data_IF_938677601322
#
_entry.id   IF_938677601322
#
_cell.length_a   1.000
_cell.length_b   1.000
_cell.length_c   1.000
_cell.angle_alpha   90.00
_cell.angle_beta   90.00
_cell.angle_gamma   90.00
#
_symmetry.space_group_name_H-M   'P 1'
#
loop_
_entity.id
_entity.type
_entity.pdbx_description
1 polymer ?
#
# COMPACT_ATOMS: atom_id res chain seq x y z
N UNK A 1 -5.64 19.75 20.03
CA UNK A 1 -6.57 18.72 19.39
C UNK A 1 -7.06 19.66 18.07
N UNK A 2 -7.02 18.73 17.12
CA UNK A 2 -7.71 19.05 15.78
C UNK A 2 -9.24 18.04 16.03
N UNK A 3 -10.15 18.37 15.70
CA UNK A 3 -11.51 17.95 15.99
C UNK A 3 -11.30 17.15 14.26
N UNK A 4 -11.69 15.67 14.22
CA UNK A 4 -12.04 15.00 13.35
C UNK A 4 -13.25 15.30 12.57
N UNK A 5 -13.14 15.79 11.52
CA UNK A 5 -14.73 16.34 10.98
C UNK A 5 -15.22 14.89 10.60
N UNK A 6 -16.21 14.33 11.14
CA UNK A 6 -17.03 13.16 11.40
C UNK A 6 -18.07 13.17 9.44
N UNK A 7 -17.93 12.17 8.99
CA UNK A 7 -18.77 11.82 8.03
C UNK A 7 -20.28 12.19 8.37
N UNK A 8 -20.57 12.56 6.73
CA UNK A 8 -22.38 12.67 7.25
C UNK A 8 -22.79 11.55 7.64
N UNK A 9 -24.45 10.99 7.41
CA UNK A 9 -24.91 9.58 7.72
C UNK A 9 -24.81 9.48 5.94
N UNK A 10 -25.17 10.01 5.52
CA UNK A 10 -24.35 10.08 3.59
C UNK A 10 -23.42 8.85 3.56
N UNK A 11 -22.69 9.04 4.00
CA UNK A 11 -21.07 8.28 3.51
C UNK A 11 -20.88 7.21 4.47
N UNK A 12 -21.73 6.74 5.20
CA UNK A 12 -21.76 5.58 6.58
C UNK A 12 -21.19 4.50 5.83
N UNK A 13 -21.53 4.02 4.49
CA UNK A 13 -21.14 3.29 3.16
C UNK A 13 -19.98 3.74 2.60
N UNK A 14 -19.08 4.79 2.46
CA UNK A 14 -18.46 5.26 1.57
C UNK A 14 -17.00 4.55 1.47
N UNK A 15 -16.64 3.80 0.14
CA UNK A 15 -15.80 3.49 -0.29
C UNK A 15 -14.71 4.10 -1.44
N UNK A 16 -13.65 4.16 -1.18
CA UNK A 16 -12.89 4.85 -2.44
C UNK A 16 -12.65 4.42 -3.46
N UNK A 17 -12.79 3.26 -3.63
CA UNK A 17 -12.93 2.21 -4.78
C UNK A 17 -14.23 2.80 -5.77
N UNK A 18 -15.21 2.54 -4.90
CA UNK A 18 -16.70 2.45 -5.61
C UNK A 18 -17.47 4.29 -4.99
N UNK A 19 -17.03 5.21 -5.30
CA UNK A 19 -17.96 6.38 -5.26
C UNK A 19 -19.28 6.52 -6.13
N UNK A 20 -20.18 7.04 -5.47
CA UNK A 20 -21.52 7.05 -6.40
C UNK A 20 -21.15 8.42 -6.92
N UNK A 21 -21.08 9.13 -6.04
CA UNK A 21 -21.10 10.76 -6.48
C UNK A 21 -19.89 11.70 -5.25
N UNK A 22 -19.73 13.14 -5.42
CA UNK A 22 -18.86 13.84 -4.59
C UNK A 22 -17.36 13.79 -4.80
N UNK A 23 -16.54 14.86 -4.08
CA UNK A 23 -15.38 15.12 -4.73
C UNK A 23 -14.44 14.74 -3.80
N UNK A 24 -13.36 13.91 -4.32
CA UNK A 24 -12.60 12.98 -3.82
C UNK A 24 -11.02 13.83 -3.97
N UNK A 25 -10.65 14.71 -3.16
CA UNK A 25 -9.37 15.29 -2.70
C UNK A 25 -8.50 14.19 -2.29
N UNK A 26 -7.51 14.13 -3.50
CA UNK A 26 -6.67 12.74 -3.53
C UNK A 26 -5.11 13.12 -3.03
N UNK A 27 -5.06 13.18 -1.95
CA UNK A 27 -3.54 13.31 -1.12
C UNK A 27 -2.31 12.39 -1.05
N UNK A 28 -2.03 12.68 -2.10
CA UNK A 28 -0.46 11.19 -2.14
C UNK A 28 0.20 11.79 -1.57
N UNK A 29 0.64 12.12 -0.32
CA UNK A 29 1.80 12.85 0.37
C UNK A 29 2.67 11.61 1.25
N UNK A 30 3.86 11.58 1.17
CA UNK A 30 4.69 10.93 1.70
C UNK A 30 5.30 11.20 2.92
N UNK A 31 4.24 11.11 4.15
CA UNK A 31 4.53 11.65 5.49
C UNK A 31 4.77 10.73 6.11
N UNK A 32 6.06 10.11 6.16
CA UNK A 32 6.49 8.78 6.51
C UNK A 32 7.97 8.96 6.95
N UNK A 33 8.85 8.17 7.67
CA UNK A 33 10.25 8.75 7.91
C UNK A 33 10.77 8.60 6.80
N UNK A 34 11.67 10.24 6.96
CA UNK A 34 12.55 10.51 5.41
C UNK A 34 14.09 9.98 5.12
N UNK A 35 14.42 9.93 6.05
CA UNK A 35 15.85 9.02 5.76
C UNK A 35 15.35 7.41 5.28
N UNK A 36 14.54 6.93 5.47
CA UNK A 36 14.21 5.43 4.88
C UNK A 36 13.73 6.22 3.74
N UNK A 37 13.07 6.86 3.19
CA UNK A 37 12.42 6.87 2.12
C UNK A 37 12.94 7.60 1.11
N UNK A 38 14.29 8.02 1.15
CA UNK A 38 15.29 8.40 0.28
C UNK A 38 16.52 7.38 -0.22
N UNK A 39 16.07 6.24 0.24
CA UNK A 39 16.66 5.12 -0.09
C UNK A 39 16.10 4.13 -1.25
N UNK A 40 14.72 4.43 -1.43
CA UNK A 40 13.87 4.16 -2.71
C UNK A 40 13.97 5.29 -3.80
N UNK A 41 14.77 4.25 -4.68
CA UNK A 41 14.60 4.95 -6.29
C UNK A 41 13.34 5.53 -6.76
N UNK A 42 13.53 6.56 -7.21
CA UNK A 42 12.16 7.25 -7.68
C UNK A 42 10.66 7.22 -6.62
N UNK A 43 11.18 7.36 -5.49
CA UNK A 43 10.15 7.57 -4.18
C UNK A 43 9.00 8.78 -4.46
N UNK A 44 9.37 10.31 -5.22
CA UNK A 44 8.64 11.07 -5.60
C UNK A 44 7.75 10.41 -6.59
N UNK A 45 7.76 9.34 -7.05
CA UNK A 45 6.80 8.56 -8.18
C UNK A 45 5.95 8.07 -7.76
N UNK A 46 6.29 7.87 -6.51
CA UNK A 46 5.19 6.98 -5.63
C UNK A 46 3.63 7.73 -5.46
N UNK A 47 3.81 8.90 -6.00
CA UNK A 47 2.63 9.90 -5.73
C UNK A 47 1.47 9.32 -6.66
N UNK A 48 2.03 8.59 -7.78
CA UNK A 48 1.14 8.21 -9.33
C UNK A 48 0.94 7.02 -8.52
N UNK A 49 0.99 6.17 -7.20
CA UNK A 49 -0.02 5.21 -6.89
C UNK A 49 -0.96 5.57 -6.44
N UNK A 50 -1.35 6.19 -6.96
CA UNK A 50 -3.02 6.95 -6.38
C UNK A 50 -3.89 7.29 -7.68
N UNK A 51 -2.83 6.97 -8.25
CA UNK A 51 -4.04 7.71 -10.14
C UNK A 51 -4.80 6.50 -10.37
N UNK A 52 -4.89 5.36 -9.95
CA UNK A 52 -6.11 4.17 -10.36
C UNK A 52 -7.20 5.09 -9.66
N UNK A 53 -7.23 6.32 -8.95
CA UNK A 53 -8.77 6.88 -8.55
C UNK A 53 -9.22 7.74 -9.14
N UNK A 54 -8.17 7.41 -10.70
CA UNK A 54 -8.59 8.57 -11.51
C UNK A 54 -9.84 7.43 -12.25
N UNK A 55 -10.16 6.19 -12.61
CA UNK A 55 -10.91 5.12 -12.85
C UNK A 55 -12.63 5.48 -12.39
N UNK A 56 -12.52 6.27 -11.09
CA UNK A 56 -13.45 6.61 -10.46
C UNK A 56 -14.31 7.62 -10.94
N UNK A 57 -13.65 8.45 -11.87
CA UNK A 57 -14.26 9.52 -12.96
C UNK A 57 -15.55 8.58 -13.97
N UNK A 58 -15.14 7.22 -13.86
CA UNK A 58 -16.42 6.66 -14.87
C UNK A 58 -17.99 7.40 -13.80
N UNK A 59 -17.79 7.41 -13.05
CA UNK A 59 -19.49 7.58 -11.89
C UNK A 59 -19.47 9.16 -12.60
N UNK A 60 -20.38 9.68 -13.08
CA UNK A 60 -20.79 10.99 -13.73
C UNK A 60 -20.83 12.00 -12.46
N UNK A 61 -21.60 10.96 -11.55
CA UNK A 61 -21.49 12.35 -9.85
C UNK A 61 -20.04 12.95 -9.28
N UNK A 62 -19.06 11.65 -9.54
CA UNK A 62 -17.53 11.62 -9.20
C UNK A 62 -16.76 12.96 -9.45
N UNK A 63 -15.84 13.73 -8.58
CA UNK A 63 -15.14 14.43 -9.16
C UNK A 63 -13.84 14.50 -8.38
N UNK A 64 -12.55 14.38 -9.37
CA UNK A 64 -11.41 14.33 -8.63
C UNK A 64 -10.84 15.26 -8.56
N UNK A 65 -10.07 15.53 -7.39
CA UNK A 65 -8.82 16.82 -7.30
C UNK A 65 -7.84 15.94 -6.77
N UNK A 66 -6.78 16.14 -7.85
CA UNK A 66 -5.41 15.90 -7.68
C UNK A 66 -4.58 16.34 -7.36
N UNK A 67 -4.09 16.34 -5.71
CA UNK A 67 -2.77 16.92 -5.68
C UNK A 67 -1.11 16.41 -6.33
N UNK A 68 0.18 16.91 -6.45
CA UNK A 68 1.03 16.51 -7.30
C UNK A 68 2.34 17.56 -6.60
N UNK A 69 3.54 16.80 -6.20
CA UNK A 69 5.00 17.81 -5.94
C UNK A 69 5.00 18.49 -7.41
N UNK A 70 5.05 17.68 -8.53
CA UNK A 70 5.04 18.38 -9.68
C UNK A 70 3.87 17.66 -10.87
N UNK A 71 3.77 18.64 -11.73
CA UNK A 71 2.49 18.20 -13.20
C UNK A 71 3.28 16.98 -13.54
N UNK A 72 1.88 16.43 -13.43
CA UNK A 72 1.55 14.58 -13.93
C UNK A 72 1.65 15.33 -15.30
N UNK A 73 2.47 14.62 -16.01
CA UNK A 73 2.52 14.27 -17.37
C UNK A 73 1.24 13.53 -18.49
N UNK A 74 0.92 14.54 -19.43
CA UNK A 74 -0.55 14.22 -20.18
C UNK A 74 -0.74 13.14 -20.74
N UNK A 75 0.27 12.23 -21.37
CA UNK A 75 0.28 10.70 -21.39
C UNK A 75 -0.29 10.25 -20.49
N UNK A 76 0.09 10.37 -19.32
CA UNK A 76 0.13 9.82 -18.15
C UNK A 76 -1.59 9.92 -17.94
N UNK A 77 -2.18 10.74 -17.92
CA UNK A 77 -3.87 11.46 -17.65
C UNK A 77 -4.33 10.27 -18.87
N UNK A 78 -4.06 10.85 -20.18
CA UNK A 78 -4.82 10.25 -20.98
C UNK A 78 -4.72 8.85 -21.51
N UNK A 79 -3.87 8.05 -20.74
CA UNK A 79 -3.62 6.78 -20.26
C UNK A 79 -4.81 6.40 -19.53
N UNK A 80 -4.16 7.17 -18.59
CA UNK A 80 -6.23 6.45 -17.46
C UNK A 80 -7.85 6.89 -18.22
N UNK A 81 -7.54 8.10 -18.92
CA UNK A 81 -9.09 8.60 -19.77
C UNK A 81 -9.23 7.16 -20.63
N UNK A 82 -8.59 6.39 -21.21
CA UNK A 82 -8.47 5.41 -22.34
C UNK A 82 -8.99 4.28 -21.36
N UNK A 83 -9.52 4.18 -20.44
CA UNK A 83 -10.35 3.03 -19.38
C UNK A 83 -11.88 3.43 -19.43
N UNK A 84 -11.82 5.17 -19.62
CA UNK A 84 -13.49 5.69 -19.25
C UNK A 84 -14.23 5.31 -20.05
N UNK A 85 -15.42 5.68 -20.02
CA UNK A 85 -16.43 5.14 -21.67
C UNK A 85 -16.69 7.07 -22.04
N UNK A 86 -16.26 8.65 -21.09
CA UNK A 86 -16.40 9.37 -21.53
C UNK A 86 -15.57 10.05 -21.11
N UNK A 87 -13.96 10.15 -21.78
CA UNK A 87 -12.79 10.75 -21.43
C UNK A 87 -12.53 12.30 -21.23
N UNK A 88 -13.69 12.86 -22.24
CA UNK A 88 -14.18 14.25 -22.00
C UNK A 88 -14.66 15.09 -21.32
N UNK A 89 -15.80 13.95 -20.49
CA UNK A 89 -16.81 14.02 -19.29
C UNK A 89 -15.55 14.15 -17.72
N UNK A 90 -15.09 13.23 -18.39
CA UNK A 90 -13.93 13.01 -16.77
C UNK A 90 -12.80 14.19 -16.94
N UNK A 91 -13.00 14.71 -18.09
CA UNK A 91 -11.62 15.69 -18.26
C UNK A 91 -12.17 16.95 -17.76
N UNK A 92 -13.39 17.14 -17.67
CA UNK A 92 -13.91 18.16 -16.78
C UNK A 92 -14.29 18.05 -15.56
N UNK A 93 -14.22 17.42 -14.83
CA UNK A 93 -14.37 16.70 -13.58
C UNK A 93 -13.17 16.27 -12.99
N UNK A 94 -12.12 16.61 -13.15
CA UNK A 94 -10.71 16.14 -13.05
C UNK A 94 -9.78 17.56 -13.06
N UNK A 95 -9.85 17.76 -11.60
CA UNK A 95 -8.78 18.65 -10.83
C UNK A 95 -7.24 18.60 -10.72
N UNK A 96 -6.36 18.36 -11.84
CA UNK A 96 -4.94 18.08 -11.64
C UNK A 96 -4.39 19.06 -10.64
N UNK A 97 -3.60 19.81 -9.36
CA UNK A 97 -3.04 20.88 -8.81
C UNK A 97 -1.66 20.78 -8.60
N UNK A 98 -0.73 20.80 -9.20
CA UNK A 98 0.36 20.98 -9.17
C UNK A 98 1.10 22.14 -8.23
N UNK A 99 2.45 22.14 -7.12
CA UNK A 99 3.05 22.90 -6.69
C UNK A 99 3.78 23.38 -6.99
N UNK A 100 4.85 22.90 -8.17
CA UNK A 100 5.48 22.80 -8.88
C UNK A 100 7.04 23.02 -8.46
N UNK A 101 7.05 22.12 -7.21
CA UNK A 101 8.32 22.00 -6.36
C UNK A 101 8.18 20.39 -6.42
N UNK A 102 9.15 19.47 -7.04
CA UNK A 102 9.27 18.46 -7.31
C UNK A 102 10.29 18.03 -5.91
N UNK A 103 10.74 18.49 -5.31
CA UNK A 103 11.12 18.37 -4.19
C UNK A 103 10.59 18.36 -2.58
N UNK A 104 9.47 18.75 -2.68
CA UNK A 104 8.62 19.08 -1.72
C UNK A 104 8.24 17.18 -1.13
N UNK A 105 8.87 17.68 -0.13
CA UNK A 105 8.60 16.27 0.66
C UNK A 105 8.57 16.34 2.03
N UNK A 106 6.94 16.23 3.28
CA UNK A 106 6.26 15.80 2.95
C UNK A 106 5.34 16.65 1.92
N UNK A 107 4.79 16.05 0.74
CA UNK A 107 3.75 16.73 -0.49
C UNK A 107 2.67 17.97 0.68
N UNK A 108 2.16 17.18 2.04
CA UNK A 108 1.02 17.97 2.67
C UNK A 108 1.63 19.19 3.33
N UNK A 109 2.65 18.73 3.98
CA UNK A 109 3.59 20.13 4.93
C UNK A 109 3.99 21.14 3.57
N UNK A 110 4.30 21.25 2.46
CA UNK A 110 4.74 22.22 1.50
C UNK A 110 3.11 22.57 1.10
N UNK A 111 2.43 22.21 0.71
CA UNK A 111 0.58 22.46 0.19
C UNK A 111 0.07 23.47 1.62
N UNK A 112 0.39 23.05 2.71
CA UNK A 112 0.16 23.54 3.80
C UNK A 112 0.55 25.18 4.42
N UNK A 113 1.45 25.74 3.34
CA UNK A 113 2.73 26.73 3.44
C UNK A 113 1.97 27.65 1.99
N UNK A 114 1.33 26.72 1.12
CA UNK A 114 0.63 27.25 0.11
C UNK A 114 -0.74 27.79 0.19
N UNK A 115 -0.99 29.28 0.46
CA UNK A 115 -2.56 29.54 0.60
C UNK A 115 -2.92 29.56 -0.96
N UNK A 116 -2.24 29.82 -1.80
CA UNK A 116 -2.86 30.01 -3.36
C UNK A 116 -3.34 28.45 -3.79
N UNK A 117 -2.49 27.57 -3.41
CA UNK A 117 -3.08 26.04 -3.95
C UNK A 117 -4.04 25.65 -2.92
N UNK A 118 -4.44 25.81 -1.78
CA UNK A 118 -4.93 25.73 -0.99
C UNK A 118 -6.54 26.21 -1.55
N UNK A 119 -6.71 27.46 -2.25
CA UNK A 119 -7.84 28.30 -2.33
C UNK A 119 -8.18 27.46 -3.69
N UNK A 120 -7.09 27.18 -4.40
CA UNK A 120 -7.25 26.25 -5.82
C UNK A 120 -8.24 25.11 -5.35
N UNK A 121 -7.99 24.39 -4.41
CA UNK A 121 -8.49 22.95 -3.70
C UNK A 121 -10.13 23.73 -3.17
N UNK A 122 -10.15 24.63 -2.60
CA UNK A 122 -11.53 24.55 -1.75
C UNK A 122 -12.40 25.31 -3.05
N UNK A 123 -11.93 25.88 -4.30
CA UNK A 123 -12.79 26.34 -5.70
C UNK A 123 -13.28 25.16 -6.12
N UNK A 124 -12.45 23.75 -6.60
CA UNK A 124 -12.69 22.68 -6.96
C UNK A 124 -13.29 22.04 -6.39
N UNK A 125 -13.92 22.16 -5.01
CA UNK A 125 -14.68 21.43 -4.26
C UNK A 125 -16.20 22.03 -4.30
N UNK A 126 -16.58 21.36 -4.57
CA UNK A 126 -18.12 21.16 -4.91
C UNK A 126 -19.27 21.75 -3.69
N UNK A 127 -19.78 22.11 -2.68
CA UNK A 127 -20.29 21.90 -1.75
C UNK A 127 -20.03 20.65 -0.36
N UNK A 128 -20.83 20.22 0.29
CA UNK A 128 -20.05 19.61 1.21
C UNK A 128 -19.93 18.06 0.71
N UNK A 129 -20.18 17.87 -0.12
CA UNK A 129 -20.08 16.29 -0.32
C UNK A 129 -18.19 15.81 -0.78
N UNK A 130 -17.54 15.91 -0.37
CA UNK A 130 -15.87 15.97 -0.13
C UNK A 130 -15.42 15.24 0.89
N UNK A 131 -14.11 14.10 0.46
CA UNK A 131 -13.84 13.90 1.39
C UNK A 131 -11.99 13.82 0.89
N UNK A 132 -11.00 14.14 1.65
CA UNK A 132 -9.46 13.64 1.29
C UNK A 132 -9.52 12.15 1.40
N UNK A 133 -8.53 11.70 0.49
CA UNK A 133 -7.84 10.37 0.39
C UNK A 133 -6.80 10.30 0.58
N UNK A 134 -6.04 10.04 1.76
CA UNK A 134 -4.63 10.70 1.85
C UNK A 134 -3.47 9.30 1.92
N UNK A 135 -2.35 9.34 1.04
CA UNK A 135 -1.68 7.96 0.83
C UNK A 135 -1.26 7.46 2.98
N UNK A 136 -1.20 8.23 3.55
CA UNK A 136 -1.00 8.02 4.80
C UNK A 136 -1.30 8.98 5.71
N UNK A 137 -1.97 8.89 6.77
CA UNK A 137 -2.22 10.03 7.84
C UNK A 137 -0.83 10.59 8.70
N UNK A 138 -0.80 11.42 8.77
CA UNK A 138 -0.20 12.70 9.99
C UNK A 138 -0.98 13.68 10.39
N UNK A 139 0.00 14.33 11.05
CA UNK A 139 -0.68 15.54 11.63
C UNK A 139 -0.40 16.67 10.37
N UNK A 140 -0.20 16.46 9.43
CA UNK A 140 -0.14 17.29 7.98
C UNK A 140 -1.35 17.34 7.43
N UNK A 141 -1.76 15.82 7.38
CA UNK A 141 -3.02 15.55 6.35
C UNK A 141 -4.53 16.03 7.62
N UNK A 142 -4.52 15.99 8.70
CA UNK A 142 -5.33 16.20 9.82
C UNK A 142 -5.69 17.70 9.64
N UNK A 143 -4.51 18.52 9.40
CA UNK A 143 -4.50 19.81 9.26
C UNK A 143 -4.70 20.37 8.07
N UNK A 144 -4.68 19.85 7.09
CA UNK A 144 -5.28 19.92 5.79
C UNK A 144 -6.62 20.05 6.04
N UNK A 145 -7.17 18.58 6.17
CA UNK A 145 -8.64 18.36 6.16
C UNK A 145 -9.43 19.57 6.67
N UNK A 146 -9.01 20.04 8.59
CA UNK A 146 -9.61 20.61 9.28
C UNK A 146 -9.10 22.13 8.39
N UNK A 147 -8.23 22.54 7.80
CA UNK A 147 -8.37 24.25 6.72
C UNK A 147 -9.09 24.20 5.82
N UNK A 148 -9.73 22.76 5.43
CA UNK A 148 -10.29 22.62 4.15
C UNK A 148 -11.72 22.92 4.62
N UNK A 149 -12.06 22.19 5.78
CA UNK A 149 -13.45 21.55 6.30
C UNK A 149 -14.19 20.14 5.98
N UNK A 150 -12.98 19.75 5.48
CA UNK A 150 -13.41 18.01 4.65
C UNK A 150 -12.59 17.00 5.60
N UNK A 151 -14.23 15.85 5.43
CA UNK A 151 -13.50 14.88 6.05
C UNK A 151 -12.16 13.61 5.83
N UNK A 152 -11.54 13.29 6.73
CA UNK A 152 -10.23 11.99 6.41
C UNK A 152 -11.34 10.89 5.87
N UNK A 153 -10.80 10.30 4.91
CA UNK A 153 -10.87 8.78 4.57
C UNK A 153 -9.15 7.89 5.20
N UNK A 154 -9.26 7.44 6.64
CA UNK A 154 -8.21 6.82 7.19
C UNK A 154 -8.23 7.43 8.52
N UNK A 155 -7.60 6.19 9.21
CA UNK A 155 -7.13 6.51 10.63
C UNK A 155 -7.00 7.47 11.00
N UNK A 156 -7.51 7.74 12.05
CA UNK A 156 -7.04 9.09 12.75
C UNK A 156 -5.57 8.95 13.53
N UNK A 157 -4.49 10.21 13.58
CA UNK A 157 -3.44 9.61 13.80
C UNK A 157 -3.49 9.46 15.55
N UNK A 158 -4.34 9.94 16.48
CA UNK A 158 -4.49 9.35 17.40
C UNK A 158 -4.85 7.94 17.64
N UNK A 159 -4.95 6.88 16.91
CA UNK A 159 -4.79 5.92 16.57
C UNK A 159 -3.27 4.96 16.05
N UNK A 160 -2.86 5.57 15.60
CA UNK A 160 -1.61 5.40 15.03
C UNK A 160 -0.50 4.53 16.09
N UNK A 161 -1.05 4.55 16.99
CA UNK A 161 -0.43 2.92 17.81
C UNK A 161 -0.94 2.04 17.69
N UNK A 162 -1.70 1.95 16.64
CA UNK A 162 -2.43 0.39 16.46
C UNK A 162 -1.54 0.01 14.88
N UNK A 163 -0.99 1.25 14.18
CA UNK A 163 -0.47 0.82 13.23
C UNK A 163 1.45 0.27 13.42
N UNK A 164 1.51 0.95 14.70
CA UNK A 164 3.02 0.38 15.30
C UNK A 164 3.00 -1.12 15.45
N UNK A 165 4.49 -1.28 15.40
CA UNK A 165 4.74 -2.80 16.04
C UNK A 165 4.60 -3.83 17.14
N UNK A 166 4.29 -2.59 17.81
CA UNK A 166 3.68 -2.72 19.45
C UNK A 166 2.21 -2.98 19.67
N UNK A 167 1.89 -1.93 18.50
CA UNK A 167 0.36 -2.11 18.81
C UNK A 167 -0.53 -2.99 17.97
N UNK A 168 0.00 -3.63 16.54
CA UNK A 168 -0.39 -4.63 16.17
C UNK A 168 -0.01 -5.58 16.94
N UNK A 169 1.24 -6.22 17.87
CA UNK A 169 0.77 -7.04 18.81
C UNK A 169 -0.40 -7.08 19.65
N UNK A 170 -0.67 -6.08 19.93
CA UNK A 170 -1.74 -6.21 21.18
C UNK A 170 -2.90 -6.17 21.10
N UNK A 171 -3.52 -5.84 19.52
CA UNK A 171 -4.18 -5.82 18.30
C UNK A 171 -4.82 -7.61 18.30
N UNK A 172 -3.47 -7.76 17.74
CA UNK A 172 -3.50 -9.27 17.08
C UNK A 172 -3.83 -9.86 18.56
N UNK A 173 -2.96 -9.77 19.50
CA UNK A 173 -3.49 -10.31 21.10
C UNK A 173 -4.90 -10.46 21.12
N UNK A 174 -5.57 -9.27 21.02
CA UNK A 174 -6.82 -8.88 21.68
C UNK A 174 -7.90 -9.81 20.99
N UNK A 175 -7.81 -9.82 19.33
CA UNK A 175 -8.29 -10.16 18.66
C UNK A 175 -8.24 -12.07 18.38
N UNK A 176 -7.61 -12.32 19.22
CA UNK A 176 -7.19 -14.29 19.35
C UNK A 176 -6.44 -14.21 18.22
N UNK A 177 -5.42 -13.61 17.43
CA UNK A 177 -4.97 -13.64 16.27
C UNK A 177 -3.20 -14.51 16.69
N UNK A 178 -2.88 -15.32 16.24
CA UNK A 178 -1.74 -16.11 16.28
C UNK A 178 -0.51 -15.32 15.85
N UNK A 179 0.15 -15.11 16.50
CA UNK A 179 1.42 -14.64 16.25
C UNK A 179 3.08 -15.21 16.75
N UNK A 180 3.94 -14.90 16.07
CA UNK A 180 5.26 -15.08 16.76
C UNK A 180 5.39 -14.63 18.35
N UNK A 181 5.83 -16.29 19.30
CA UNK A 181 6.24 -15.30 19.90
C UNK A 181 7.49 -13.86 20.21
N UNK A 182 7.26 -13.27 21.27
CA UNK A 182 7.94 -12.28 21.49
C UNK A 182 7.24 -10.78 22.61
N UNK A 183 8.12 -10.15 22.57
CA UNK A 183 7.47 -9.10 23.87
C UNK A 183 7.48 -7.71 22.76
N UNK A 184 6.61 -6.69 23.38
CA UNK A 184 6.22 -5.67 22.93
C UNK A 184 6.47 -4.40 23.62
N UNK A 185 6.99 -2.62 23.12
CA UNK A 185 6.72 -1.73 23.86
C UNK A 185 8.30 -1.84 24.42
N UNK A 186 9.44 -2.30 23.62
CA UNK A 186 11.22 -2.73 24.37
C UNK A 186 11.73 -1.47 23.95
N UNK A 187 11.96 -0.33 24.64
CA UNK A 187 12.57 0.84 24.62
C UNK A 187 13.68 0.76 25.40
N UNK A 188 14.42 -0.52 26.03
CA UNK A 188 16.03 -0.51 26.68
C UNK A 188 16.42 -1.33 26.59
N UNK A 189 17.75 -1.03 26.78
CA UNK A 189 18.90 -2.48 26.30
C UNK A 189 18.75 -3.95 27.31
N UNK A 190 18.26 -3.17 28.29
CA UNK A 190 17.81 -4.12 29.49
C UNK A 190 17.02 -4.83 28.71
N UNK A 191 15.97 -4.73 28.99
CA UNK A 191 14.32 -4.93 27.95
C UNK A 191 14.90 -6.17 26.92
N UNK A 192 15.96 -5.67 26.33
CA UNK A 192 16.52 -6.34 24.89
C UNK A 192 17.07 -7.25 25.68
N UNK A 193 18.10 -7.51 26.32
CA UNK A 193 18.42 -8.46 26.72
C UNK A 193 17.67 -9.55 27.08
N UNK A 194 16.55 -9.05 28.50
CA UNK A 194 15.54 -9.89 29.36
C UNK A 194 14.69 -10.44 28.19
N UNK A 195 14.03 -9.84 27.13
CA UNK A 195 13.54 -10.56 25.87
C UNK A 195 14.21 -12.11 25.17
N UNK A 196 15.35 -11.41 24.56
CA UNK A 196 16.58 -12.32 24.11
C UNK A 196 16.45 -14.01 24.56
N UNK A 197 16.63 -13.27 26.47
CA UNK A 197 16.97 -14.43 26.63
C UNK A 197 16.00 -15.28 27.07
N UNK A 198 14.28 -14.94 27.64
CA UNK A 198 13.47 -15.35 26.93
C UNK A 198 12.55 -15.74 25.92
N UNK A 199 13.54 -15.79 24.65
CA UNK A 199 12.63 -16.01 23.98
C UNK A 199 13.50 -17.45 23.05
N UNK A 200 13.17 -18.62 22.04
CA UNK A 200 13.19 -19.78 22.08
C UNK A 200 14.32 -19.63 20.83
N UNK A 201 15.34 -20.65 19.93
CA UNK A 201 16.21 -20.66 18.63
C UNK A 201 17.50 -19.56 18.98
N UNK A 202 18.06 -19.87 18.22
CA UNK A 202 19.35 -18.84 18.13
C UNK A 202 19.42 -17.83 17.66
N UNK A 203 18.77 -17.37 17.07
CA UNK A 203 18.34 -16.46 16.73
C UNK A 203 16.78 -15.50 17.02
N UNK A 204 17.09 -14.00 17.16
CA UNK A 204 15.55 -13.27 17.53
C UNK A 204 15.58 -12.46 16.39
N UNK A 205 14.12 -12.19 16.37
CA UNK A 205 13.50 -10.76 15.37
C UNK A 205 13.45 -9.72 16.39
N UNK A 206 14.60 -8.08 16.00
CA UNK A 206 14.14 -7.19 16.44
C UNK A 206 13.74 -6.24 15.46
N UNK A 207 12.27 -5.61 15.48
CA UNK A 207 11.70 -4.56 14.57
C UNK A 207 11.18 -3.47 15.04
N UNK A 208 11.63 -2.80 15.02
CA UNK A 208 11.47 -1.14 15.31
C UNK A 208 10.13 -0.74 14.96
N UNK A 209 9.26 -0.10 16.14
CA UNK A 209 7.84 -0.10 15.95
C UNK A 209 7.15 0.90 14.53
N UNK A 210 7.73 1.56 14.22
CA UNK A 210 7.38 3.02 12.67
C UNK A 210 8.30 2.56 11.38
N UNK A 211 9.21 1.20 11.51
CA UNK A 211 9.84 0.73 10.33
C UNK A 211 8.73 0.52 9.40
N UNK A 212 9.40 0.76 8.18
CA UNK A 212 8.72 0.66 7.23
C UNK A 212 9.69 -0.69 6.05
N UNK A 213 8.98 -1.01 5.48
CA UNK A 213 9.92 -1.87 4.04
C UNK A 213 10.99 -2.92 4.27
N UNK A 214 10.92 -3.07 5.80
CA UNK A 214 11.68 -4.44 6.43
C UNK A 214 13.18 -3.70 6.62
N UNK A 215 13.23 -2.33 6.55
CA UNK A 215 14.90 -1.51 7.17
C UNK A 215 15.02 -1.06 8.64
N UNK A 216 13.94 -1.26 9.31
CA UNK A 216 13.89 -1.51 10.95
C UNK A 216 14.03 -2.57 11.69
N UNK A 217 14.37 -3.55 10.83
CA UNK A 217 14.40 -4.73 11.74
C UNK A 217 16.06 -5.12 10.95
N UNK A 218 16.14 -6.45 11.90
CA UNK A 218 17.71 -6.71 12.74
C UNK A 218 17.02 -8.32 12.99
N UNK A 219 17.68 -9.13 12.26
CA UNK A 219 18.32 -10.57 13.27
C UNK A 219 19.57 -10.67 14.17
N UNK A 220 19.09 -11.03 15.05
CA UNK A 220 20.21 -10.68 16.56
C UNK A 220 20.16 -12.19 16.92
N UNK A 221 21.71 -12.62 16.64
CA UNK A 221 22.07 -14.11 16.94
C UNK A 221 22.08 -13.89 18.96
N UNK A 222 21.82 -14.85 19.22
CA UNK A 222 21.39 -14.74 21.05
C UNK A 222 22.55 -14.96 21.28
N UNK A 223 24.11 -14.97 21.17
CA UNK A 223 25.01 -15.49 21.41
C UNK A 223 26.30 -14.06 21.57
N UNK A 224 26.15 -13.83 20.39
CA UNK A 224 26.73 -12.82 19.68
C UNK A 224 25.87 -11.46 19.13
N UNK A 225 25.99 -10.25 19.59
CA UNK A 225 25.16 -9.38 19.02
C UNK A 225 26.03 -8.72 18.23
N UNK A 226 27.20 -8.38 18.02
CA UNK A 226 28.01 -8.43 17.25
C UNK A 226 27.97 -9.04 15.90
N UNK A 227 27.21 -9.96 15.85
CA UNK A 227 26.92 -10.73 14.48
C UNK A 227 25.34 -10.15 14.20
N UNK A 228 25.13 -9.38 14.36
CA UNK A 228 23.72 -8.64 13.90
C UNK A 228 23.78 -8.55 12.43
N UNK A 229 22.64 -9.34 12.08
CA UNK A 229 21.83 -8.75 10.78
C UNK A 229 21.14 -7.78 10.59
N UNK A 230 21.59 -6.60 10.20
CA UNK A 230 20.62 -5.74 9.95
C UNK A 230 20.10 -5.33 8.34
N UNK A 231 19.48 -4.97 8.20
CA UNK A 231 17.67 -4.96 7.17
C UNK A 231 18.89 -3.86 6.42
N UNK A 232 18.80 -2.47 7.03
CA UNK A 232 19.64 -1.29 6.96
C UNK A 232 20.75 -0.79 5.92
N UNK A 233 21.11 -1.04 5.19
CA UNK A 233 22.65 -0.56 5.30
C UNK A 233 23.63 0.84 5.82
N UNK A 234 24.49 0.31 6.57
CA UNK A 234 25.45 1.02 7.18
C UNK A 234 24.89 1.39 8.45
N UNK A 235 23.68 0.11 9.01
CA UNK A 235 23.13 0.31 10.55
C UNK A 235 24.41 -0.42 11.23
N UNK A 236 24.64 0.33 12.60
CA UNK A 236 25.09 -0.77 13.25
C UNK A 236 24.55 -0.57 14.83
N UNK A 237 24.73 -1.64 16.18
CA UNK A 237 24.48 -2.15 17.21
C UNK A 237 24.18 -0.19 17.95
N UNK A 238 24.78 0.29 17.69
CA UNK A 238 25.03 1.35 18.57
C UNK A 238 23.78 2.39 18.26
N UNK A 239 24.14 2.63 16.39
CA UNK A 239 22.77 3.11 15.78
C UNK A 239 21.77 2.46 15.96
N UNK A 240 21.31 1.46 15.81
CA UNK A 240 19.66 0.68 16.19
C UNK A 240 19.50 0.91 17.29
N UNK A 241 20.36 1.03 18.63
CA UNK A 241 19.79 0.67 20.01
C UNK A 241 19.27 2.44 20.17
N UNK A 242 20.23 3.00 19.84
CA UNK A 242 19.63 4.41 19.88
C UNK A 242 17.88 4.66 19.45
N UNK A 243 17.99 4.17 18.13
CA UNK A 243 16.62 4.27 17.38
C UNK A 243 15.02 3.55 18.28
N UNK A 244 15.92 2.00 19.02
CA UNK A 244 15.02 1.85 19.82
C UNK A 244 14.69 2.60 20.80
N UNK A 245 15.55 3.37 21.47
CA UNK A 245 15.33 4.06 22.58
C UNK A 245 14.17 5.24 22.44
N UNK A 246 14.15 5.81 21.32
CA UNK A 246 13.55 6.75 21.17
C UNK A 246 12.21 6.16 20.14
N UNK A 247 11.85 5.49 19.91
CA UNK A 247 10.94 4.64 18.42
C UNK A 247 10.15 3.40 19.19
N UNK A 248 11.13 3.08 19.97
CA UNK A 248 10.36 1.19 20.92
C UNK A 248 10.32 0.62 19.52
N UNK A 249 10.30 -0.56 20.09
CA UNK A 249 10.34 -1.79 19.47
C UNK A 249 9.77 -3.40 20.06
N UNK A 250 9.51 -4.10 18.95
CA UNK A 250 9.21 -5.55 19.59
C UNK A 250 10.25 -6.49 19.36
N UNK A 251 10.41 -7.27 20.03
CA UNK A 251 11.56 -8.68 19.90
C UNK A 251 11.00 -9.85 19.84
N UNK A 252 11.05 -10.66 19.01
CA UNK A 252 9.94 -11.85 18.06
C UNK A 252 11.05 -12.97 18.23
N UNK A 253 10.60 -13.71 18.07
CA UNK A 253 11.31 -15.39 18.18
C UNK A 253 11.44 -15.36 16.36
N UNK A 254 12.35 -15.36 15.95
CA UNK A 254 13.27 -15.94 14.61
C UNK A 254 12.46 -17.53 13.94
N UNK A 255 11.79 -16.79 13.25
CA UNK A 255 10.76 -18.23 12.41
C UNK A 255 11.71 -18.64 11.78
N UNK A 256 12.55 -20.25 12.12
CA UNK A 256 13.27 -20.96 11.54
C UNK A 256 12.20 -21.67 10.45
N UNK A 257 11.14 -22.38 10.35
CA UNK A 257 10.32 -22.90 10.18
C UNK A 257 10.43 -22.41 8.58
N UNK A 258 10.10 -24.26 8.07
CA UNK A 258 10.66 -23.58 6.52
C UNK A 258 9.68 -25.08 5.53
N UNK A 259 8.69 -24.58 4.80
CA UNK A 259 8.48 -23.56 4.03
C UNK A 259 7.49 -22.60 4.80
N UNK A 260 8.21 -21.07 4.52
CA UNK A 260 7.52 -20.14 5.45
C UNK A 260 6.75 -19.44 3.91
N UNK A 261 5.91 -18.79 4.11
CA UNK A 261 4.82 -18.36 3.34
C UNK A 261 4.74 -16.82 3.74
N UNK A 262 4.09 -15.67 3.24
CA UNK A 262 4.72 -14.41 3.33
C UNK A 262 3.15 -13.63 2.69
N UNK A 263 1.51 -14.45 3.22
CA UNK A 263 0.52 -13.91 2.92
C UNK A 263 0.20 -11.87 3.58
N UNK A 264 -0.43 -11.24 2.98
CA UNK A 264 -1.04 -9.92 3.32
C UNK A 264 -2.88 -10.58 3.02
N UNK A 265 -3.34 -9.25 4.07
CA UNK A 265 -4.88 -9.02 3.85
C UNK A 265 -5.28 -7.75 3.56
N UNK A 266 -5.63 -6.99 2.68
CA UNK A 266 -6.09 -5.98 2.77
C UNK A 266 -7.64 -6.15 3.34
N UNK A 267 -7.38 -4.82 4.79
CA UNK A 267 -9.53 -4.56 5.42
C UNK A 267 -9.31 -3.17 4.89
N UNK A 268 -10.87 -3.01 5.05
CA UNK A 268 -11.34 -1.88 4.81
C UNK A 268 -12.69 -1.41 5.79
N UNK A 269 -12.48 -0.27 6.43
CA UNK A 269 -13.41 0.11 7.41
C UNK A 269 -14.36 1.11 6.95
N UNK A 270 -15.55 1.16 6.86
CA UNK A 270 -16.37 2.13 6.32
C UNK A 270 -16.11 3.39 7.27
N UNK A 271 -16.92 4.79 6.84
CA UNK A 271 -17.41 5.52 8.18
C UNK A 271 -18.36 5.16 8.74
N UNK A 272 -19.08 4.47 8.65
CA UNK A 272 -20.18 4.15 9.35
C UNK A 272 -19.89 2.86 10.46
N UNK A 273 -18.34 1.94 10.15
CA UNK A 273 -18.14 1.11 11.30
C UNK A 273 -18.06 -0.17 10.77
N UNK A 274 -18.30 0.15 9.36
CA UNK A 274 -18.09 -1.13 8.74
C UNK A 274 -16.89 -1.93 8.16
N UNK A 275 -16.57 -3.04 8.64
CA UNK A 275 -15.39 -3.90 8.50
C UNK A 275 -15.76 -4.99 7.29
N UNK A 276 -15.08 -5.36 6.13
CA UNK A 276 -14.61 -6.17 5.40
C UNK A 276 -13.18 -6.07 5.19
N UNK A 277 -12.74 -7.41 4.85
CA UNK A 277 -11.64 -8.26 3.91
C UNK A 277 -11.82 -8.01 2.47
N UNK A 278 -10.96 -7.24 1.84
CA UNK A 278 -11.54 -7.00 0.49
C UNK A 278 -10.77 -7.85 -0.82
N UNK A 279 -8.94 -8.12 -0.11
CA UNK A 279 -8.53 -8.80 -0.89
C UNK A 279 -7.58 -9.52 -0.09
N UNK A 280 -6.93 -10.65 -0.33
CA UNK A 280 -5.64 -11.11 0.30
C UNK A 280 -4.51 -11.58 -0.93
N UNK A 281 -3.51 -11.29 -0.49
CA UNK A 281 -2.34 -11.15 -1.59
C UNK A 281 -1.41 -12.44 -0.78
N UNK A 282 -0.55 -12.91 -1.95
CA UNK A 282 0.97 -13.94 -1.54
C UNK A 282 2.02 -12.30 -2.05
N UNK A 283 2.95 -12.04 -0.97
CA UNK A 283 3.88 -10.81 -1.16
C UNK A 283 5.29 -12.12 -2.17
N UNK A 284 5.28 -10.85 -2.84
CA UNK A 284 6.62 -11.16 -3.82
C UNK A 284 7.80 -10.57 -2.93
N UNK A 285 8.51 -11.18 -1.95
CA UNK A 285 9.65 -10.20 -1.85
C UNK A 285 11.09 -11.12 -2.55
N UNK A 286 11.84 -9.90 -2.33
CA UNK A 286 13.31 -9.94 -2.70
C UNK A 286 14.39 -9.33 -1.82
N UNK A 287 15.50 -8.85 -2.30
CA UNK A 287 16.88 -8.23 -1.56
C UNK A 287 17.26 -9.13 -0.73
N UNK A 288 18.61 -8.86 -0.16
CA UNK A 288 19.69 -9.69 0.16
C UNK A 288 19.05 -10.57 1.36
N UNK A 289 17.67 -10.47 2.30
CA UNK A 289 17.69 -11.57 3.29
C UNK A 289 15.90 -11.64 3.15
N UNK A 290 15.86 -11.06 1.69
CA UNK A 290 14.21 -11.77 1.12
C UNK A 290 13.11 -11.17 1.50
N UNK A 291 13.53 -9.89 2.34
CA UNK A 291 12.15 -8.95 3.19
C UNK A 291 11.97 -7.89 2.63
N UNK A 292 12.01 -7.47 1.36
CA UNK A 292 12.20 -6.37 0.47
C UNK A 292 10.78 -6.70 -0.03
N UNK A 293 9.91 -5.97 -0.59
CA UNK A 293 8.90 -5.62 -0.96
C UNK A 293 8.80 -5.66 -2.63
N UNK A 294 8.15 -6.29 -3.58
CA UNK A 294 8.90 -6.34 -4.89
C UNK A 294 7.24 -6.17 -5.67
N UNK A 295 6.50 -7.07 -5.20
CA UNK A 295 4.79 -6.89 -5.94
C UNK A 295 4.17 -7.70 -4.88
N UNK A 296 2.90 -8.25 -5.85
CA UNK A 296 2.13 -9.16 -5.11
C UNK A 296 1.63 -10.36 -6.20
N UNK A 297 0.95 -11.26 -5.69
CA UNK A 297 -0.18 -12.07 -6.01
C UNK A 297 -1.52 -11.94 -5.78
N UNK A 298 -2.67 -11.59 -6.28
CA UNK A 298 -3.94 -11.63 -5.96
C UNK A 298 -4.38 -12.96 -6.90
N UNK A 299 -5.58 -13.76 -5.76
CA UNK A 299 -5.84 -13.70 -4.49
C UNK A 299 -4.41 -14.26 -3.54
N UNK A 300 -4.19 -14.69 -2.15
CA UNK A 300 -3.04 -15.21 -1.93
C UNK A 300 -3.55 -16.77 -1.93
N UNK A 301 -2.88 -17.57 -1.77
CA UNK A 301 -2.86 -19.16 -2.01
C UNK A 301 -3.78 -19.94 -1.31
N UNK A 302 -5.08 -20.67 -1.76
CA UNK A 302 -5.86 -21.01 -1.03
C UNK A 302 -5.61 -21.99 -0.03
N UNK A 303 -4.34 -22.36 0.23
CA UNK A 303 -3.89 -23.34 1.10
C UNK A 303 -4.18 -23.02 2.88
N UNK A 304 -4.07 -21.44 2.26
CA UNK A 304 -3.98 -20.63 4.03
C UNK A 304 -5.02 -19.09 3.91
N UNK A 305 -5.29 -19.19 2.32
CA UNK A 305 -6.33 -17.88 2.45
C UNK A 305 -7.44 -17.93 3.37
N UNK A 306 -8.09 -19.04 3.48
CA UNK A 306 -9.52 -18.58 4.58
C UNK A 306 -8.76 -18.06 6.06
N UNK A 307 -7.32 -19.29 6.77
CA UNK A 307 -6.98 -18.58 8.14
C UNK A 307 -6.89 -17.09 8.00
N UNK A 308 -6.43 -16.41 6.88
CA UNK A 308 -5.64 -15.17 6.34
C UNK A 308 -6.45 -14.15 6.53
N UNK A 309 -7.86 -14.59 5.80
CA UNK A 309 -9.08 -14.11 5.92
C UNK A 309 -9.59 -13.80 7.27
N UNK A 310 -9.79 -14.97 7.71
CA UNK A 310 -10.68 -14.84 8.94
C UNK A 310 -10.28 -13.97 10.27
N UNK A 311 -8.48 -14.31 10.12
CA UNK A 311 -7.50 -13.64 11.03
C UNK A 311 -7.46 -12.26 10.65
N UNK A 312 -7.87 -11.68 9.80
CA UNK A 312 -7.81 -10.25 9.07
C UNK A 312 -8.90 -9.53 9.60
N UNK A 313 -10.03 -10.58 9.42
CA UNK A 313 -11.85 -9.83 9.97
C UNK A 313 -11.49 -10.05 11.31
N UNK A 314 -11.19 -10.70 11.76
CA UNK A 314 -11.22 -10.22 13.31
C UNK A 314 -10.34 -8.68 14.06
N UNK A 315 -9.31 -8.83 13.62
CA UNK A 315 -8.65 -8.04 13.29
C UNK A 315 -9.28 -6.18 13.03
N UNK A 316 -10.08 -6.65 11.87
CA UNK A 316 -10.21 -5.78 11.14
C UNK A 316 -12.07 -4.83 12.01
N UNK A 317 -12.45 -6.02 12.76
CA UNK A 317 -13.60 -5.77 13.48
C UNK A 317 -13.27 -4.96 14.73
N UNK A 318 -12.26 -5.49 15.60
CA UNK A 318 -11.66 -4.94 16.82
C UNK A 318 -11.12 -3.49 16.28
N UNK A 319 -10.42 -3.30 15.15
CA UNK A 319 -10.48 -1.82 14.68
C UNK A 319 -11.13 -1.00 14.49
N UNK A 320 -12.44 -1.21 14.19
CA UNK A 320 -13.65 -0.73 13.94
C UNK A 320 -14.34 -0.06 15.01
N UNK A 321 -14.30 -1.28 15.99
CA UNK A 321 -14.67 -0.70 17.21
C UNK A 321 -14.26 0.36 17.99
N UNK A 322 -13.11 0.31 17.89
CA UNK A 322 -11.92 1.57 18.06
C UNK A 322 -11.98 3.03 17.44
N UNK A 323 -12.95 2.72 16.05
CA UNK A 323 -12.87 3.82 14.98
C UNK A 323 -12.31 4.39 14.27
N UNK A 324 -11.52 3.47 13.79
CA UNK A 324 -10.50 3.29 12.67
C UNK A 324 -11.24 3.08 11.21
N UNK A 325 -10.80 3.90 10.09
CA UNK A 325 -11.89 4.31 9.00
C UNK A 325 -10.74 4.48 7.73
N UNK A 326 -10.77 3.71 6.83
CA UNK A 326 -10.34 3.54 5.55
C UNK A 326 -9.98 2.09 5.42
N UNK A 327 -8.17 2.40 4.42
CA UNK A 327 -7.86 0.95 4.46
C UNK A 327 -6.44 0.54 4.82
N UNK A 328 -6.56 -0.77 4.83
CA UNK A 328 -4.77 -1.02 5.70
C UNK A 328 -4.74 -2.50 4.99
N UNK A 329 -3.16 -2.85 5.50
CA UNK A 329 -2.89 -3.85 5.22
C UNK A 329 -2.78 -4.50 6.42
N UNK A 330 -2.39 -5.71 6.14
CA UNK A 330 -2.27 -6.79 7.24
C UNK A 330 -0.94 -8.22 6.65
N UNK A 331 0.00 -7.83 7.56
CA UNK A 331 0.97 -8.69 6.78
C UNK A 331 0.98 -10.20 7.85
N UNK A 332 1.29 -11.48 7.31
CA UNK A 332 1.33 -12.76 7.95
C UNK A 332 2.18 -13.74 7.51
N UNK A 333 2.64 -14.38 8.37
CA UNK A 333 3.16 -15.44 7.94
C UNK A 333 2.19 -17.08 7.95
N UNK A 334 2.42 -17.58 6.88
CA UNK A 334 1.74 -19.05 6.61
C UNK A 334 2.83 -20.23 6.56
N UNK A 335 2.63 -20.42 7.86
CA UNK A 335 3.02 -21.69 8.38
C UNK A 335 2.46 -23.10 8.13
N UNK A 336 2.88 -24.19 7.71
CA UNK A 336 2.23 -25.30 7.58
C UNK A 336 2.43 -25.88 9.39
N UNK A 337 1.90 -26.88 9.72
CA UNK A 337 1.58 -27.84 10.76
C UNK A 337 0.47 -28.56 10.41
N UNK A 338 0.74 -29.58 11.63
CA UNK A 338 0.09 -31.24 11.39
C UNK A 338 -1.45 -30.70 11.30
N UNK A 339 -2.05 -29.48 12.18
CA UNK A 339 -3.49 -29.64 11.42
C UNK A 339 -4.21 -28.98 10.06
N UNK A 340 -2.76 -28.40 9.06
CA UNK A 340 -3.28 -27.35 8.16
C UNK A 340 -2.57 -26.32 8.34
N UNK A 341 -2.54 -25.10 8.08
CA UNK A 341 -1.95 -23.87 7.89
C UNK A 341 -2.25 -23.04 8.88
N UNK A 342 -1.44 -22.44 9.67
CA UNK A 342 -1.66 -21.20 10.30
C UNK A 342 -1.19 -20.04 9.86
N UNK A 343 -1.61 -18.89 9.95
CA UNK A 343 -1.20 -18.02 9.92
C UNK A 343 -0.90 -16.57 10.85
N UNK A 344 0.21 -16.33 11.02
CA UNK A 344 0.55 -15.79 11.90
C UNK A 344 0.84 -14.25 11.88
N UNK A 345 -0.43 -13.31 12.72
CA UNK A 345 -0.07 -12.34 12.51
C UNK A 345 1.60 -11.54 12.42
N UNK A 346 2.01 -10.45 11.64
CA UNK A 346 3.66 -10.08 11.28
C UNK A 346 3.20 -8.44 11.92
N UNK A 347 2.42 -7.60 10.95
CA UNK A 347 2.23 -6.31 11.28
C UNK A 347 0.92 -5.95 10.56
N UNK A 348 0.61 -4.99 11.07
CA UNK A 348 -0.51 -4.03 10.98
C UNK A 348 -0.01 -2.60 10.22
N UNK A 349 -0.62 -2.43 8.45
CA UNK A 349 -0.08 -1.48 8.06
C UNK A 349 -1.19 -0.21 7.75
N UNK A 350 -1.40 0.37 9.31
CA UNK A 350 -2.96 1.40 9.25
C UNK A 350 -2.40 2.62 8.18
N UNK A 351 -2.64 2.43 7.23
CA UNK A 351 -2.71 3.26 5.74
C UNK A 351 -2.63 2.44 4.24
N UNK A 352 -2.93 3.04 3.43
CA UNK A 352 -2.62 2.61 1.48
C UNK A 352 -1.35 2.29 1.69
N UNK A 353 -0.93 0.91 1.32
CA UNK A 353 0.03 0.31 1.37
C UNK A 353 -0.04 -0.18 -0.27
N UNK A 354 1.53 -1.07 -0.42
CA UNK A 354 1.68 -1.52 -2.08
C UNK A 354 0.87 -2.74 -2.61
N UNK A 355 0.30 -3.19 -1.55
CA UNK A 355 -1.26 -4.02 -1.98
C UNK A 355 -2.62 -3.21 -2.63
N UNK A 356 -2.63 -1.88 -1.88
CA UNK A 356 -4.21 -1.10 -2.56
C UNK A 356 -4.26 -1.19 -3.99
N UNK A 357 -2.59 -0.16 -4.39
CA UNK A 357 -3.41 0.28 -5.47
C UNK A 357 -3.40 -0.83 -6.45
N UNK A 358 -2.57 -2.10 -6.58
CA UNK A 358 -3.08 -2.93 -7.64
C UNK A 358 -4.24 -3.36 -7.08
N UNK A 359 -4.97 -3.56 -6.24
CA UNK A 359 -6.30 -4.01 -5.87
C UNK A 359 -7.06 -3.49 -6.57
N UNK A 360 -6.82 -1.77 -6.36
CA UNK A 360 -7.78 -0.76 -6.69
C UNK A 360 -7.88 -0.45 -8.05
N UNK A 361 -6.29 -0.83 -8.77
CA UNK A 361 -6.11 -0.63 -10.19
C UNK A 361 -7.28 -1.93 -10.81
N UNK A 362 -7.19 -3.29 -10.62
CA UNK A 362 -7.88 -4.33 -10.83
C UNK A 362 -9.15 -3.89 -10.65
N UNK A 363 -9.65 -3.96 -9.75
CA UNK A 363 -11.33 -3.63 -9.31
C UNK A 363 -11.71 -2.71 -10.42
N UNK A 364 -10.86 -1.82 -10.14
CA UNK A 364 -11.58 -0.15 -11.17
C UNK A 364 -11.08 -0.68 -13.14
N UNK A 365 -10.45 -0.82 -13.23
CA UNK A 365 -9.99 -1.50 -14.94
C UNK A 365 -11.09 -2.36 -15.12
N UNK A 366 -11.08 -3.63 -14.42
CA UNK A 366 -12.14 -4.37 -15.08
C UNK A 366 -13.75 -4.11 -14.34
N UNK A 367 -14.30 -3.29 -13.67
CA UNK A 367 -15.36 -3.11 -12.96
C UNK A 367 -15.69 -4.17 -11.86
N UNK A 368 -14.73 -5.20 -11.81
CA UNK A 368 -15.37 -6.46 -10.74
C UNK A 368 -15.91 -6.00 -9.42
N UNK A 369 -16.49 -7.09 -8.92
CA UNK A 369 -16.80 -6.79 -7.70
C UNK A 369 -16.18 -8.16 -6.87
N UNK A 370 -16.13 -7.82 -5.62
CA UNK A 370 -14.96 -8.95 -4.85
C UNK A 370 -16.13 -9.83 -4.53
N UNK A 371 -15.70 -10.92 -4.21
CA UNK A 371 -16.67 -12.03 -3.78
C UNK A 371 -16.06 -12.75 -2.87
N UNK A 372 -16.79 -12.64 -1.69
CA UNK A 372 -16.00 -12.88 -0.04
C UNK A 372 -16.33 -13.96 -0.25
N UNK A 373 -17.34 -15.13 -0.96
CA UNK A 373 -17.14 -16.27 -0.11
C UNK A 373 -15.93 -16.75 -1.46
N UNK A 374 -15.68 -16.78 -2.37
CA UNK A 374 -14.74 -17.33 -2.93
C UNK A 374 -12.92 -16.81 -2.70
N UNK A 375 -13.12 -15.43 -2.07
CA UNK A 375 -12.11 -14.78 -1.99
C UNK A 375 -11.75 -14.14 -3.56
N UNK A 376 -12.06 -13.82 -4.20
CA UNK A 376 -11.95 -13.32 -5.68
C UNK A 376 -12.79 -12.49 -6.41
N UNK A 377 -11.86 -11.44 -7.01
CA UNK A 377 -12.83 -10.21 -7.81
C UNK A 377 -12.99 -11.46 -8.85
N UNK A 378 -14.98 -10.87 -8.92
CA UNK A 378 -15.10 -11.07 -10.47
C UNK A 378 -15.85 -10.13 -11.12
N UNK A 379 -15.67 -10.20 -12.55
CA UNK A 379 -16.30 -9.17 -13.56
C UNK A 379 -16.69 -10.43 -14.64
N UNK A 380 -18.33 -9.86 -14.91
CA UNK A 380 -18.67 -10.79 -16.04
C UNK A 380 -18.80 -12.21 -15.74
N UNK A 381 -18.97 -12.57 -14.38
CA UNK A 381 -19.12 -13.96 -14.75
C UNK A 381 -17.70 -14.87 -14.21
N UNK A 382 -16.57 -14.07 -14.86
CA UNK A 382 -15.15 -14.57 -14.93
C UNK A 382 -14.62 -14.39 -13.44
N UNK A 383 -13.76 -15.41 -12.54
CA UNK A 383 -12.81 -14.51 -11.49
C UNK A 383 -11.45 -13.86 -12.08
N UNK A 384 -10.90 -12.86 -11.74
CA UNK A 384 -10.01 -12.22 -11.99
C UNK A 384 -8.75 -12.44 -11.06
N UNK A 385 -7.82 -12.38 -11.42
CA UNK A 385 -6.69 -13.03 -10.74
C UNK A 385 -5.43 -11.59 -11.16
N UNK A 386 -4.90 -11.41 -10.56
CA UNK A 386 -3.33 -10.67 -10.53
C UNK A 386 -2.17 -10.42 -10.28
N UNK A 387 -1.07 -10.69 -10.88
CA UNK A 387 0.45 -10.31 -10.01
C UNK A 387 0.84 -9.08 -11.03
N UNK A 388 1.25 -8.41 -9.60
CA UNK A 388 1.39 -6.65 -9.81
C UNK A 388 3.11 -6.53 -9.54
N UNK A 389 3.52 -5.66 -9.82
CA UNK A 389 5.11 -5.29 -9.74
C UNK A 389 5.22 -3.52 -9.65
N UNK A 390 5.73 -3.33 -8.31
CA UNK A 390 6.78 -1.39 -8.70
C UNK A 390 7.71 -1.36 -9.17
N UNK A 391 8.58 -2.35 -9.47
CA UNK A 391 10.12 -2.57 -9.76
C UNK A 391 10.24 -3.27 -10.78
N UNK A 392 9.38 -2.56 -11.98
CA UNK A 392 9.90 -3.02 -13.06
C UNK A 392 10.89 -2.00 -13.97
N UNK A 393 12.57 -2.34 -14.01
CA UNK A 393 13.56 -1.19 -14.32
C UNK A 393 14.32 -1.88 -15.20
N UNK A 394 14.97 -1.30 -16.30
CA UNK A 394 15.70 -1.57 -17.08
C UNK A 394 16.09 -0.13 -17.79
N UNK A 395 17.34 -0.31 -18.37
CA UNK A 395 18.11 0.80 -18.88
C UNK A 395 17.71 1.42 -20.31
N UNK A 396 17.25 0.14 -21.09
CA UNK A 396 16.22 0.82 -22.16
C UNK A 396 15.84 2.01 -21.91
N UNK A 397 14.86 1.84 -20.89
CA UNK A 397 13.54 2.71 -20.38
C UNK A 397 13.88 3.95 -20.20
N UNK A 398 14.93 3.94 -19.48
CA UNK A 398 15.68 5.38 -19.11
C UNK A 398 15.78 6.03 -20.31
N UNK A 399 15.15 8.04 -20.20
CA UNK A 399 14.89 8.63 -21.01
C UNK A 399 13.93 8.62 -22.32
N UNK A 400 13.25 7.60 -22.33
CA UNK A 400 11.37 7.51 -22.90
C UNK A 400 10.63 8.10 -21.89
N UNK A 401 9.31 8.58 -22.91
CA UNK A 401 8.27 9.27 -22.84
C UNK A 401 7.82 8.37 -21.59
N UNK A 402 6.57 8.71 -20.93
CA UNK A 402 6.17 7.85 -20.76
C UNK A 402 4.86 7.29 -21.73
N UNK A 403 4.23 8.25 -22.45
CA UNK A 403 3.66 7.84 -24.09
C UNK A 403 3.94 6.73 -24.86
N UNK A 404 5.64 7.14 -24.95
CA UNK A 404 6.72 6.14 -25.92
C UNK A 404 6.13 4.34 -25.59
N UNK A 405 6.19 4.89 -23.99
CA UNK A 405 6.42 3.05 -23.51
C UNK A 405 4.96 2.71 -23.08
N UNK A 406 3.96 3.33 -22.85
CA UNK A 406 2.41 2.94 -23.36
C UNK A 406 2.29 2.60 -24.64
N UNK A 407 2.34 3.70 -25.49
CA UNK A 407 2.76 3.06 -27.29
C UNK A 407 2.79 1.34 -27.75
N UNK A 408 4.40 1.40 -27.19
CA UNK A 408 5.31 0.25 -26.99
C UNK A 408 4.16 -1.38 -26.42
N UNK A 409 3.91 -1.13 -24.96
CA UNK A 409 3.21 -2.04 -24.61
C UNK A 409 1.58 -2.07 -25.26
N UNK A 410 1.22 -1.49 -25.63
CA UNK A 410 -0.22 -1.76 -26.45
C UNK A 410 0.12 -2.40 -28.00
N UNK A 411 1.35 -1.59 -29.01
CA UNK A 411 1.61 -2.51 -29.74
C UNK A 411 2.36 -3.89 -30.09
N UNK A 412 2.66 -4.35 -28.86
CA UNK A 412 2.69 -5.68 -28.33
C UNK A 412 1.21 -6.61 -27.83
N UNK A 413 0.19 -5.92 -27.89
CA UNK A 413 -0.86 -6.85 -27.24
C UNK A 413 -0.65 -6.50 -26.02
N UNK A 414 0.34 -5.94 -25.53
CA UNK A 414 0.31 -6.21 -24.17
C UNK A 414 -0.53 -5.62 -22.77
N UNK A 415 -0.99 -4.31 -23.65
CA UNK A 415 -2.18 -3.46 -22.86
C UNK A 415 -3.56 -4.36 -22.21
N UNK A 416 -4.06 -3.23 -21.19
CA UNK A 416 -5.49 -3.99 -20.81
C UNK A 416 -6.08 -3.86 -22.35
N UNK A 417 -7.04 -5.09 -22.37
CA UNK A 417 -8.25 -5.03 -23.19
C UNK A 417 -9.17 -4.91 -22.45
N UNK A 418 -10.40 -4.12 -22.39
CA UNK A 418 -11.37 -4.02 -22.31
C UNK A 418 -12.47 -4.81 -22.83
N UNK A 419 -12.41 -5.53 -23.28
CA UNK A 419 -13.74 -6.91 -24.28
C UNK A 419 -13.02 -8.30 -22.98
N UNK A 420 -11.76 -8.64 -22.61
CA UNK A 420 -11.84 -9.71 -21.79
C UNK A 420 -11.62 -9.22 -20.87
N UNK A 421 -11.39 -7.51 -20.40
CA UNK A 421 -11.30 -7.40 -18.55
C UNK A 421 -9.94 -7.72 -18.63
N UNK A 422 -8.54 -8.16 -19.33
CA UNK A 422 -7.27 -8.54 -19.09
C UNK A 422 -6.23 -7.71 -19.81
N UNK A 423 -5.24 -7.91 -19.35
CA UNK A 423 -4.08 -6.97 -19.93
C UNK A 423 -3.14 -6.45 -18.63
N UNK A 424 -1.93 -5.28 -18.68
CA UNK A 424 -1.16 -4.54 -17.99
C UNK A 424 -1.98 -3.56 -17.80
N UNK A 425 -2.50 -3.23 -16.55
CA UNK A 425 -2.44 -1.66 -16.45
C UNK A 425 -1.61 -1.02 -15.89
N UNK A 426 -0.95 -0.27 -15.93
CA UNK A 426 0.48 0.87 -15.71
C UNK A 426 0.48 1.55 -14.57
N UNK A 427 1.08 1.51 -13.89
CA UNK A 427 1.83 2.42 -13.28
C UNK A 427 2.99 3.12 -12.75
N UNK A 428 3.24 4.41 -11.89
CA UNK A 428 4.56 4.82 -11.76
C UNK A 428 4.96 4.98 -13.15
N UNK A 429 4.45 5.59 -14.09
CA UNK A 429 5.02 6.38 -15.86
C UNK A 429 5.66 7.24 -15.25
N UNK A 430 5.75 8.60 -14.32
CA UNK A 430 6.62 9.39 -14.81
C UNK A 430 8.04 9.15 -13.65
N UNK A 431 8.31 7.94 -13.25
CA UNK A 431 9.67 7.24 -13.22
C UNK A 431 10.41 7.21 -14.18
N UNK A 432 9.54 6.72 -15.12
CA UNK A 432 10.71 6.08 -17.00
C UNK A 432 11.59 6.83 -17.41
N UNK A 433 11.37 8.85 -17.20
CA UNK A 433 11.88 8.91 -18.02
C UNK A 433 13.96 9.10 -17.14
N UNK A 434 13.84 8.94 -15.95
CA UNK A 434 14.29 9.48 -15.01
C UNK A 434 15.22 8.30 -14.32
N UNK A 435 14.58 7.25 -14.56
CA UNK A 435 15.16 5.93 -13.76
C UNK A 435 15.18 4.87 -14.73
N UNK A 436 14.01 4.87 -15.54
CA UNK A 436 13.81 3.41 -16.94
C UNK A 436 13.30 2.58 -15.79
N UNK A 437 12.05 3.27 -14.74
CA UNK A 437 11.40 2.40 -13.65
C UNK A 437 9.80 2.55 -14.10
N UNK A 438 9.21 1.42 -13.53
CA UNK A 438 7.60 1.22 -13.74
C UNK A 438 6.91 0.62 -12.81
N UNK A 439 5.93 0.65 -12.50
CA UNK A 439 4.57 -0.65 -12.27
C UNK A 439 3.74 -0.73 -13.30
N UNK A 440 3.04 -1.90 -12.93
CA UNK A 440 2.27 -2.72 -13.65
C UNK A 440 1.39 -3.50 -13.05
N UNK A 441 -0.19 -3.58 -13.01
CA UNK A 441 -0.55 -4.93 -12.65
C UNK A 441 -1.57 -5.75 -13.65
N UNK A 442 -0.82 -7.27 -13.32
CA UNK A 442 -1.29 -7.76 -14.96
C UNK A 442 -2.47 -8.57 -14.59
N UNK A 443 -3.52 -8.50 -15.35
CA UNK A 443 -4.76 -8.89 -14.75
C UNK A 443 -5.20 -9.98 -15.83
N UNK A 444 -5.58 -11.38 -15.07
CA UNK A 444 -6.29 -12.42 -16.02
C UNK A 444 -7.26 -13.41 -15.79
N UNK A 445 -7.51 -14.47 -15.92
CA UNK A 445 -8.57 -15.38 -15.47
C UNK A 445 -8.31 -16.69 -14.72
N UNK A 446 -6.64 -16.83 -14.69
CA UNK A 446 -6.45 -17.67 -13.44
C UNK A 446 -5.27 -16.85 -12.86
N UNK A 447 -4.64 -17.32 -12.20
CA UNK A 447 -3.52 -17.52 -11.43
C UNK A 447 -1.99 -17.93 -12.43
N UNK A 448 -2.26 -18.84 -13.23
CA UNK A 448 -1.24 -18.82 -14.05
C UNK A 448 -1.13 -18.14 -15.58
N UNK A 449 -2.41 -17.77 -16.17
CA UNK A 449 -2.41 -16.94 -17.05
C UNK A 449 -1.78 -15.30 -16.89
N UNK A 450 -2.36 -14.63 -15.42
CA UNK A 450 -1.56 -13.56 -15.04
C UNK A 450 0.15 -13.51 -14.60
N UNK A 451 0.69 -14.51 -14.26
CA UNK A 451 2.00 -15.11 -14.07
C UNK A 451 2.69 -14.89 -15.29
N UNK A 452 2.43 -16.31 -16.01
CA UNK A 452 3.25 -16.13 -17.58
C UNK A 452 2.90 -14.67 -18.22
N UNK A 453 1.62 -13.70 -18.78
CA UNK A 453 1.56 -12.51 -18.89
C UNK A 453 2.53 -11.49 -17.88
N UNK A 454 2.67 -11.81 -16.89
CA UNK A 454 3.69 -11.08 -15.85
C UNK A 454 5.08 -11.15 -16.62
N UNK A 455 5.72 -11.92 -16.31
CA UNK A 455 6.63 -12.56 -16.93
C UNK A 455 6.66 -11.76 -18.81
N UNK A 456 6.08 -12.34 -19.15
CA UNK A 456 6.14 -11.99 -20.87
C UNK A 456 6.28 -9.90 -20.83
N UNK A 457 5.60 -9.61 -19.94
CA UNK A 457 5.54 -7.67 -20.34
C UNK A 457 7.01 -7.65 -19.61
N UNK A 458 7.28 -8.35 -18.29
CA UNK A 458 9.28 -8.06 -17.84
C UNK A 458 10.28 -8.27 -18.98
N UNK A 459 10.09 -9.68 -19.73
CA UNK A 459 11.01 -9.83 -20.95
C UNK A 459 10.50 -8.91 -21.75
N UNK A 460 9.59 -8.15 -22.14
CA UNK A 460 9.05 -7.44 -23.49
C UNK A 460 9.72 -6.27 -22.98
N UNK A 461 9.80 -5.32 -21.21
CA UNK A 461 10.14 -4.54 -21.32
C UNK A 461 11.68 -4.25 -20.58
N UNK A 462 11.65 -5.63 -20.36
CA UNK A 462 13.26 -5.37 -19.47
C UNK A 462 14.57 -6.10 -20.39
N UNK A 463 13.98 -6.75 -21.33
CA UNK A 463 15.02 -8.08 -22.06
C UNK A 463 15.14 -9.03 -21.26
N UNK A 464 15.63 -10.57 -21.80
CA UNK A 464 15.69 -11.58 -21.19
C UNK A 464 17.17 -11.19 -20.04
N UNK A 465 16.40 -10.61 -19.04
CA UNK A 465 17.28 -10.19 -17.92
C UNK A 465 17.39 -11.70 -17.65
N UNK A 466 19.51 -12.28 -17.59
CA UNK A 466 19.53 -13.15 -16.70
C UNK A 466 19.62 -12.68 -15.20
N UNK A 467 19.37 -13.49 -14.57
CA UNK A 467 19.45 -12.95 -12.90
C UNK A 467 20.95 -12.68 -13.13
N UNK A 468 20.98 -11.08 -12.02
CA UNK A 468 22.74 -10.80 -11.98
C UNK A 468 22.53 -11.32 -10.56
#
# INVERSE_FOLDING_TARGET
MITNIPFGEKHAQLSIFEPSEGTLVVVPSLSLPQDELRRITGVRCYEERLLFLLLTLRAPGVKVVYISSAPIDPDIVAYYFGFLPDPDDAARRLHLISLDDPESQPLTRALLDRPDALARIRDAIDGDDAWVVPFVLSEYEERLASLLSVPLYGPATSLAYYGSKSGAREVGQEAGVPMARGFRDIRLLSDIEDAIDGLPGENVMIKLNDGYSGLGNAIVPRIDHQATRFSAEGETWESFTAKIMERGAVVEEFIEHRPLYYPSALARITPGGHADVVATHDQVLGGANSDVYQGCRFPAAPEYRAEVSDSAARIAGLLAERGVVGLFGMDFFALKSDSGYAALLCEINLRIGGTTHPFGAALLATGATYDSELGVLVADGQPKYYTATDNCAAYCLKGRSPGEVVRMVESLGLGFDPASRTGNVLHLLGAIPQYGKLGFTTIAHSRAEADELHQLTRRALCGDLVPR
#
